data_IF_386037317615
#
_entry.id   IF_386037317615
#
_cell.length_a   1.000
_cell.length_b   1.000
_cell.length_c   1.000
_cell.angle_alpha   90.00
_cell.angle_beta   90.00
_cell.angle_gamma   90.00
#
_symmetry.space_group_name_H-M   'P 1'
#
loop_
_entity.id
_entity.type
_entity.pdbx_description
1 polymer ?
#
# COMPACT_ATOMS: atom_id res chain seq x y z
N UNK A 1 -20.83 41.43 -20.69
CA UNK A 1 -21.59 39.77 -20.31
C UNK A 1 -20.85 39.22 -19.24
N UNK A 2 -21.25 39.62 -18.11
CA UNK A 2 -20.49 39.43 -16.65
C UNK A 2 -21.50 38.55 -16.41
N UNK A 3 -20.66 37.39 -15.75
CA UNK A 3 -21.22 36.54 -14.87
C UNK A 3 -20.35 36.26 -13.68
N UNK A 4 -20.90 36.36 -12.60
CA UNK A 4 -20.67 36.40 -11.05
C UNK A 4 -20.27 35.01 -10.72
N UNK A 5 -18.78 34.84 -10.42
CA UNK A 5 -18.49 33.62 -9.32
C UNK A 5 -18.78 33.91 -8.44
N UNK A 6 -19.91 33.42 -7.99
CA UNK A 6 -20.15 33.44 -6.33
C UNK A 6 -19.19 32.35 -5.29
N UNK A 7 -18.31 32.62 -5.00
CA UNK A 7 -17.44 32.38 -3.85
C UNK A 7 -18.29 31.95 -3.09
N UNK A 8 -18.75 31.14 -2.47
CA UNK A 8 -19.62 30.61 -1.61
C UNK A 8 -19.12 28.78 -1.04
N UNK A 9 -18.39 29.13 0.53
CA UNK A 9 -18.55 27.73 1.15
C UNK A 9 -16.53 27.14 1.37
N UNK A 10 -16.04 28.03 1.63
CA UNK A 10 -14.55 27.04 2.17
C UNK A 10 -15.80 26.58 3.46
N UNK A 11 -16.15 24.90 3.66
CA UNK A 11 -15.93 24.63 4.74
C UNK A 11 -14.29 24.40 5.42
N UNK A 12 -13.90 24.64 5.87
CA UNK A 12 -12.78 24.63 7.18
C UNK A 12 -13.23 23.47 8.11
N UNK A 13 -13.30 21.98 7.53
CA UNK A 13 -13.40 21.16 8.54
C UNK A 13 -12.45 20.98 9.37
N UNK A 14 -12.09 21.70 10.27
CA UNK A 14 -11.15 21.75 11.27
C UNK A 14 -11.24 20.30 12.24
N UNK A 15 -10.58 19.21 12.10
CA UNK A 15 -10.44 17.73 11.96
C UNK A 15 -9.68 18.43 13.30
N UNK A 16 -9.99 19.04 14.51
CA UNK A 16 -9.04 18.72 16.04
C UNK A 16 -9.03 17.29 16.07
N UNK A 17 -7.77 17.08 15.90
CA UNK A 17 -6.87 15.55 16.72
C UNK A 17 -7.10 15.77 17.69
N UNK A 18 -8.10 15.15 18.54
CA UNK A 18 -8.56 14.83 19.73
C UNK A 18 -7.18 14.06 20.55
N UNK A 19 -5.98 15.09 20.54
CA UNK A 19 -5.09 14.39 21.78
C UNK A 19 -5.73 14.17 22.54
N UNK A 20 -5.21 12.85 23.22
CA UNK A 20 -5.20 12.31 24.56
C UNK A 20 -5.20 13.52 25.88
N UNK A 21 -6.11 13.34 26.38
CA UNK A 21 -6.42 13.76 28.05
C UNK A 21 -7.49 15.16 28.42
N UNK A 22 -8.60 14.56 28.71
CA UNK A 22 -9.75 14.49 29.71
C UNK A 22 -9.49 13.82 30.95
N UNK A 23 -10.05 14.72 32.01
CA UNK A 23 -9.47 14.31 33.40
C UNK A 23 -10.50 13.20 33.88
N UNK A 24 -10.38 12.15 34.77
CA UNK A 24 -10.81 11.69 35.76
C UNK A 24 -12.30 10.90 36.07
N UNK A 25 -12.40 9.75 35.56
CA UNK A 25 -13.65 8.89 35.90
C UNK A 25 -12.30 7.60 36.09
N UNK A 26 -12.45 7.15 37.80
CA UNK A 26 -11.21 5.60 38.15
C UNK A 26 -12.08 4.92 37.88
N UNK A 27 -12.00 3.59 36.77
CA UNK A 27 -12.60 2.47 36.85
C UNK A 27 -11.11 1.75 36.72
N UNK A 28 -10.66 0.57 37.54
CA UNK A 28 -9.39 -0.21 37.54
C UNK A 28 -9.87 -1.48 36.84
N UNK A 29 -9.37 -1.44 35.93
CA UNK A 29 -8.74 -2.59 34.83
C UNK A 29 -7.64 -2.16 34.03
N UNK A 30 -6.34 -2.30 34.42
CA UNK A 30 -5.09 -2.52 33.71
C UNK A 30 -5.16 -3.70 32.95
N UNK A 31 -4.70 -3.93 31.41
CA UNK A 31 -4.67 -5.25 30.83
C UNK A 31 -2.94 -4.97 30.92
N UNK A 32 -2.67 -5.83 31.64
CA UNK A 32 -0.84 -6.43 32.12
C UNK A 32 0.03 -6.18 30.70
N UNK A 33 0.56 -5.06 30.44
CA UNK A 33 2.05 -5.23 29.70
C UNK A 33 2.24 -6.21 29.50
N UNK A 34 1.93 -6.86 28.10
CA UNK A 34 3.06 -8.03 27.71
C UNK A 34 3.91 -7.63 27.13
N UNK A 35 4.95 -7.22 28.50
CA UNK A 35 6.50 -7.16 28.09
C UNK A 35 7.12 -8.28 27.36
N UNK A 36 6.82 -8.46 26.49
CA UNK A 36 6.96 -9.58 25.41
C UNK A 36 8.76 -9.31 24.69
N UNK A 37 9.41 -9.80 26.02
CA UNK A 37 10.53 -9.80 25.53
C UNK A 37 11.34 -10.47 24.27
N UNK A 38 11.15 -10.02 23.25
CA UNK A 38 11.51 -10.68 21.48
C UNK A 38 13.21 -11.00 22.16
N UNK A 39 12.92 -12.51 22.34
CA UNK A 39 14.44 -13.47 22.58
C UNK A 39 15.29 -13.00 21.33
N UNK A 40 16.53 -12.07 21.36
CA UNK A 40 17.83 -12.52 20.86
C UNK A 40 18.10 -14.05 19.96
N UNK A 41 17.49 -14.27 19.15
CA UNK A 41 18.52 -15.43 18.34
C UNK A 41 19.48 -15.33 17.85
N UNK A 42 20.67 -15.09 18.64
CA UNK A 42 22.43 -15.41 18.51
C UNK A 42 22.62 -16.36 17.39
N UNK A 43 22.26 -17.14 16.44
CA UNK A 43 22.39 -17.66 15.27
C UNK A 43 24.32 -17.87 14.86
N UNK A 44 24.96 -18.50 15.96
CA UNK A 44 26.54 -18.30 15.01
C UNK A 44 26.77 -19.29 14.31
N UNK A 45 27.02 -18.92 13.02
CA UNK A 45 26.84 -20.53 12.26
C UNK A 45 28.46 -20.09 11.50
N UNK A 46 29.27 -20.44 11.60
CA UNK A 46 30.74 -20.68 10.71
C UNK A 46 30.73 -21.59 9.67
N UNK A 47 30.66 -21.26 8.30
CA UNK A 47 32.22 -22.51 7.48
C UNK A 47 32.21 -21.63 6.41
N UNK A 48 33.06 -21.27 5.81
CA UNK A 48 33.64 -21.52 4.74
C UNK A 48 33.40 -22.26 3.59
N UNK A 49 33.32 -21.54 2.19
CA UNK A 49 33.43 -22.39 1.00
C UNK A 49 33.35 -21.91 -0.16
N UNK A 50 34.57 -22.04 -1.01
CA UNK A 50 34.79 -21.53 -2.39
C UNK A 50 33.72 -21.93 -2.91
N UNK A 51 33.49 -21.33 -4.16
CA UNK A 51 33.84 -21.69 -5.53
C UNK A 51 33.51 -20.84 -6.55
N UNK A 52 34.19 -19.78 -7.26
CA UNK A 52 34.31 -19.18 -8.36
C UNK A 52 33.74 -20.22 -9.52
N UNK A 53 32.69 -19.98 -10.12
CA UNK A 53 32.07 -20.14 -11.21
C UNK A 53 31.26 -18.82 -11.96
N UNK A 54 32.39 -18.13 -12.23
CA UNK A 54 32.42 -16.79 -13.87
C UNK A 54 31.80 -17.86 -15.12
N UNK A 55 30.67 -17.64 -14.90
CA UNK A 55 29.59 -18.12 -16.10
C UNK A 55 28.44 -17.40 -16.67
N UNK A 56 28.81 -16.32 -17.19
CA UNK A 56 27.65 -16.41 -18.64
C UNK A 56 26.35 -15.45 -18.66
N UNK A 57 26.51 -14.19 -17.63
CA UNK A 57 25.13 -13.21 -18.03
C UNK A 57 25.50 -12.92 -19.31
N UNK A 58 25.32 -13.53 -19.90
CA UNK A 58 24.66 -12.85 -21.23
C UNK A 58 22.92 -13.45 -21.92
N UNK A 59 22.02 -12.77 -21.21
CA UNK A 59 20.71 -12.86 -21.23
C UNK A 59 19.82 -11.42 -20.80
N UNK A 60 19.78 -10.66 -21.21
CA UNK A 60 19.00 -10.09 -22.17
C UNK A 60 17.54 -10.08 -21.77
N UNK A 61 17.66 -8.99 -21.15
CA UNK A 61 16.10 -8.34 -21.22
C UNK A 61 14.81 -9.23 -20.88
N UNK A 62 14.81 -10.08 -20.21
CA UNK A 62 12.84 -10.42 -19.96
C UNK A 62 12.85 -9.93 -18.96
N UNK A 63 12.90 -8.78 -18.62
CA UNK A 63 12.10 -7.95 -17.47
C UNK A 63 10.83 -8.21 -18.51
N UNK A 64 9.76 -8.52 -17.55
CA UNK A 64 8.13 -8.50 -18.18
C UNK A 64 8.44 -7.30 -18.44
N UNK A 65 7.85 -6.96 -19.99
CA UNK A 65 7.13 -6.00 -20.49
C UNK A 65 6.02 -5.85 -19.76
N UNK A 66 5.78 -5.33 -18.89
CA UNK A 66 4.56 -4.87 -18.39
C UNK A 66 3.15 -4.17 -19.09
N UNK A 67 2.83 -5.20 -19.54
CA UNK A 67 1.68 -4.85 -21.10
C UNK A 67 0.98 -3.68 -20.98
N UNK A 68 0.70 -3.27 -22.09
CA UNK A 68 -0.12 -1.66 -21.77
C UNK A 68 -1.31 -2.39 -21.51
N UNK A 69 -1.94 -3.01 -20.27
CA UNK A 69 -3.32 -2.85 -19.81
C UNK A 69 -3.42 -2.79 -18.11
N UNK A 70 -2.01 -1.76 -17.92
CA UNK A 70 -1.98 -1.28 -17.04
C UNK A 70 -3.47 -0.18 -16.79
N UNK A 71 -3.81 -0.49 -15.46
CA UNK A 71 -4.99 0.92 -14.97
C UNK A 71 -4.33 2.08 -15.19
N UNK A 72 -4.82 3.14 -15.78
CA UNK A 72 -4.69 4.32 -15.94
C UNK A 72 -4.57 4.48 -14.76
N UNK A 73 -5.99 4.56 -14.07
CA UNK A 73 -6.89 5.33 -12.85
C UNK A 73 -5.90 5.04 -11.61
N UNK A 74 -5.60 3.58 -12.05
CA UNK A 74 -4.99 3.10 -10.68
C UNK A 74 -3.59 3.48 -10.61
N UNK A 75 -2.79 3.87 -11.37
CA UNK A 75 -1.34 4.48 -11.38
C UNK A 75 -1.87 5.73 -10.84
N UNK A 76 -2.43 6.76 -11.61
CA UNK A 76 -2.67 7.95 -10.89
C UNK A 76 -3.24 8.46 -9.46
N UNK A 77 -4.07 7.30 -9.03
CA UNK A 77 -4.63 7.43 -7.87
C UNK A 77 -3.03 6.97 -6.88
N UNK A 78 -2.43 5.70 -7.31
CA UNK A 78 -1.35 5.97 -6.47
C UNK A 78 -0.38 6.72 -6.56
N UNK A 79 0.20 7.41 -7.58
CA UNK A 79 0.85 8.69 -7.60
C UNK A 79 0.35 10.06 -6.81
N UNK A 80 -1.13 10.24 -6.58
CA UNK A 80 -1.80 11.05 -6.13
C UNK A 80 -1.71 10.50 -4.37
N UNK A 81 -2.17 9.69 -4.22
CA UNK A 81 -2.13 9.45 -2.09
C UNK A 81 -0.59 8.49 -1.97
N UNK A 82 0.09 8.24 -2.91
CA UNK A 82 1.63 8.06 -1.87
C UNK A 82 2.42 8.92 -2.62
N UNK A 83 4.02 8.86 -1.72
CA UNK A 83 4.99 9.31 -2.18
C UNK A 83 5.73 8.28 -3.45
N UNK A 84 5.15 7.17 -4.06
CA UNK A 84 5.95 6.27 -4.42
C UNK A 84 6.09 6.79 -6.23
N UNK A 85 7.28 6.32 -6.97
CA UNK A 85 7.36 6.64 -8.01
C UNK A 85 6.64 6.26 -9.03
N UNK A 86 6.61 6.45 -10.41
CA UNK A 86 5.55 6.16 -11.18
C UNK A 86 6.31 4.60 -11.29
N UNK A 87 7.54 4.22 -12.09
CA UNK A 87 7.64 3.15 -11.91
C UNK A 87 7.09 1.81 -10.57
N UNK A 88 7.71 2.35 -8.95
CA UNK A 88 6.69 1.35 -8.53
C UNK A 88 5.18 1.50 -8.42
N UNK A 89 4.34 2.55 -8.57
CA UNK A 89 2.83 2.74 -9.01
C UNK A 89 2.82 1.37 -10.56
N UNK A 90 3.28 1.35 -11.66
CA UNK A 90 3.22 0.42 -12.32
C UNK A 90 3.09 -0.48 -12.12
N UNK A 91 4.81 -1.22 -11.49
CA UNK A 91 4.35 -2.60 -10.61
C UNK A 91 3.42 -3.14 -9.62
N UNK A 92 3.42 -2.34 -8.88
CA UNK A 92 2.20 -2.38 -7.72
C UNK A 92 0.50 -2.51 -8.83
N UNK A 93 0.20 -1.37 -9.80
CA UNK A 93 -0.83 -1.85 -10.47
C UNK A 93 -0.66 -3.31 -11.29
N UNK A 94 0.53 -3.65 -11.60
CA UNK A 94 0.23 -4.88 -12.69
C UNK A 94 0.29 -6.18 -11.60
N UNK A 95 1.15 -6.17 -10.22
CA UNK A 95 0.50 -7.35 -9.66
C UNK A 95 -0.42 -7.32 -8.68
N UNK A 96 -1.06 -6.23 -8.97
CA UNK A 96 -2.39 -5.94 -8.64
C UNK A 96 -3.51 -6.74 -10.03
N UNK A 97 -3.27 -6.79 -11.14
CA UNK A 97 -4.37 -7.45 -11.92
C UNK A 97 -3.85 -8.85 -11.98
N UNK A 98 -2.95 -9.36 -11.52
CA UNK A 98 -2.18 -10.93 -11.27
C UNK A 98 -2.94 -11.16 -9.72
N UNK A 99 -2.82 -10.14 -8.18
CA UNK A 99 -3.10 -10.84 -7.37
C UNK A 99 -4.59 -11.07 -6.75
N UNK A 100 -4.92 -9.69 -7.52
CA UNK A 100 -6.40 -9.15 -6.51
C UNK A 100 -7.48 -9.38 -7.96
N UNK A 101 -8.89 -9.66 -7.11
CA UNK A 101 -10.20 -9.72 -7.68
C UNK A 101 -10.26 -8.49 -8.48
N UNK A 102 -11.62 -8.38 -9.21
CA UNK A 102 -11.68 -7.40 -10.05
C UNK A 102 -12.80 -6.25 -9.10
N UNK A 103 -13.50 -6.92 -7.93
CA UNK A 103 -13.95 -6.10 -6.98
C UNK A 103 -12.96 -5.69 -5.97
N UNK A 104 -11.92 -6.11 -5.59
CA UNK A 104 -10.43 -6.12 -4.64
C UNK A 104 -9.93 -4.99 -5.37
N UNK A 105 -9.92 -5.32 -6.70
CA UNK A 105 -8.87 -3.83 -7.38
C UNK A 105 -9.51 -2.76 -7.64
N UNK A 106 -11.07 -3.01 -7.94
CA UNK A 106 -11.91 -1.77 -8.08
C UNK A 106 -11.37 -1.05 -6.54
N UNK A 107 -12.12 -1.69 -5.52
CA UNK A 107 -11.90 -1.32 -4.40
C UNK A 107 -10.53 -0.36 -3.83
N UNK A 108 -9.39 -1.16 -4.13
CA UNK A 108 -8.19 -0.52 -4.15
C UNK A 108 -8.03 0.89 -4.96
N UNK A 109 -7.95 0.79 -6.31
CA UNK A 109 -8.49 2.08 -7.00
C UNK A 109 -9.11 2.87 -6.51
N UNK A 110 -10.48 3.33 -6.21
CA UNK A 110 -11.61 4.28 -5.61
C UNK A 110 -10.62 4.63 -4.39
N UNK A 111 -9.91 3.73 -3.69
CA UNK A 111 -9.46 3.84 -2.05
C UNK A 111 -8.32 4.77 -2.50
N UNK A 112 -7.69 4.67 -3.49
CA UNK A 112 -6.42 5.26 -3.95
C UNK A 112 -6.61 6.31 -4.40
N UNK A 113 -7.85 7.03 -5.34
CA UNK A 113 -7.87 7.97 -5.96
C UNK A 113 -9.31 9.03 -4.78
N UNK A 114 -9.40 8.26 -4.11
CA UNK A 114 -9.97 9.20 -2.34
C UNK A 114 -11.52 9.36 -2.69
N UNK A 115 -12.01 8.23 -4.21
CA UNK A 115 -13.60 7.87 -4.16
C UNK A 115 -13.87 7.56 -2.90
N UNK A 116 -14.31 7.95 -1.81
CA UNK A 116 -15.08 7.82 -0.88
C UNK A 116 -16.35 6.96 -0.83
N UNK A 117 -17.34 7.25 -1.76
CA UNK A 117 -18.71 7.09 -2.35
C UNK A 117 -18.13 5.13 -3.01
N UNK A 118 -17.47 5.50 -4.26
CA UNK A 118 -17.47 3.89 -4.61
C UNK A 118 -16.56 3.32 -3.92
N UNK A 119 -15.84 3.59 -2.95
CA UNK A 119 -15.33 2.91 -1.99
C UNK A 119 -15.88 2.10 -1.11
N UNK A 120 -17.07 2.98 -0.46
CA UNK A 120 -17.48 2.56 0.24
C UNK A 120 -18.70 1.22 -0.45
N UNK A 121 -19.24 1.67 -1.78
CA UNK A 121 -20.13 0.99 -2.60
C UNK A 121 -19.57 -0.75 -2.73
N UNK A 122 -17.93 -0.75 -3.14
CA UNK A 122 -17.02 -1.71 -3.72
C UNK A 122 -17.19 -2.35 -2.16
N UNK A 123 -16.61 -1.69 -0.90
CA UNK A 123 -16.64 -2.29 0.42
C UNK A 123 -17.88 -2.91 0.86
N UNK A 124 -19.09 -2.65 0.35
CA UNK A 124 -20.56 -3.79 0.57
C UNK A 124 -20.48 -4.54 -0.18
N UNK A 125 -20.07 -4.79 -0.87
CA UNK A 125 -19.49 -5.98 -2.00
C UNK A 125 -18.78 -6.84 -1.66
N UNK A 126 -17.34 -6.62 -0.84
CA UNK A 126 -16.16 -7.65 -0.90
C UNK A 126 -16.60 -7.74 1.15
N UNK A 127 -16.32 -9.42 1.32
CA UNK A 127 -16.13 -9.78 2.41
C UNK A 127 -15.21 -9.14 3.38
N UNK A 128 -15.41 -9.19 4.42
CA UNK A 128 -14.19 -8.72 5.33
C UNK A 128 -13.04 -9.41 4.98
N UNK A 129 -12.59 -10.51 4.54
CA UNK A 129 -11.30 -11.60 4.40
C UNK A 129 -10.70 -10.55 3.23
N UNK A 130 -11.79 -10.26 1.82
CA UNK A 130 -11.32 -9.75 0.46
C UNK A 130 -10.86 -8.26 0.91
N UNK A 131 -11.14 -7.48 1.64
CA UNK A 131 -11.28 -6.14 1.92
C UNK A 131 -9.71 -6.00 2.98
N UNK A 132 -9.30 -7.29 3.94
CA UNK A 132 -8.03 -7.86 4.63
C UNK A 132 -7.09 -7.51 3.68
N UNK A 133 -7.61 -9.04 2.55
CA UNK A 133 -6.65 -8.90 1.24
C UNK A 133 -5.96 -7.87 0.65
N UNK A 134 -6.31 -7.34 0.53
CA UNK A 134 -6.69 -5.85 -0.46
C UNK A 134 -5.56 -5.08 0.99
N UNK A 135 -5.31 -4.82 1.70
CA UNK A 135 -4.77 -4.29 2.82
C UNK A 135 -2.88 -5.15 3.03
N UNK A 136 -3.06 -6.20 2.81
CA UNK A 136 -2.19 -6.94 2.70
C UNK A 136 -1.28 -7.31 1.82
N UNK A 137 -2.12 -7.12 0.74
CA UNK A 137 -1.52 -6.69 -0.84
C UNK A 137 -0.63 -5.38 -0.87
N UNK A 138 -1.45 -4.55 -0.39
CA UNK A 138 -0.75 -3.12 -0.39
C UNK A 138 0.85 -3.00 0.37
N UNK A 139 0.72 -4.04 1.41
CA UNK A 139 2.48 -3.74 2.24
C UNK A 139 3.13 -4.88 1.31
N UNK A 140 2.74 -5.90 0.60
CA UNK A 140 3.61 -6.99 0.43
C UNK A 140 4.10 -6.25 -1.05
N UNK A 141 2.80 -6.25 -2.20
CA UNK A 141 3.38 -5.79 -3.36
C UNK A 141 4.34 -4.38 -3.38
N UNK A 142 4.09 -3.17 -2.53
CA UNK A 142 5.27 -2.21 -2.05
C UNK A 142 6.86 -2.97 -2.28
N UNK A 143 6.83 -3.61 -0.89
CA UNK A 143 8.15 -4.08 -1.16
C UNK A 143 8.71 -5.34 -1.98
N UNK A 144 7.39 -5.97 -2.75
CA UNK A 144 8.37 -7.12 -3.83
C UNK A 144 8.66 -6.20 -4.77
N UNK A 145 7.85 -5.09 -5.04
CA UNK A 145 8.00 -4.03 -5.83
C UNK A 145 9.65 -3.15 -6.01
N UNK A 146 9.76 -2.76 -4.56
CA UNK A 146 10.87 -1.99 -4.21
C UNK A 146 12.18 -2.47 -4.15
N UNK A 147 12.08 -4.20 -4.01
CA UNK A 147 12.96 -5.12 -4.17
C UNK A 147 13.36 -5.56 -5.38
N UNK A 148 12.76 -5.48 -6.75
CA UNK A 148 12.50 -5.66 -7.71
C UNK A 148 13.43 -3.89 -8.89
N UNK A 149 12.95 -3.08 -8.13
CA UNK A 149 13.19 -1.70 -8.78
C UNK A 149 14.70 -0.81 -8.28
N UNK A 150 15.66 -1.39 -7.60
CA UNK A 150 16.82 -0.86 -7.08
C UNK A 150 17.73 -1.71 -8.20
N UNK A 151 17.36 -2.37 -8.99
CA UNK A 151 18.44 -2.96 -9.95
C UNK A 151 18.52 -2.53 -11.75
N UNK A 152 17.93 -1.44 -11.69
CA UNK A 152 18.08 -0.65 -12.73
C UNK A 152 19.00 0.33 -12.72
#
# INVERSE_FOLDING_TARGET
MTRFFALTGAALLAVTLAACGGPDAADDDTPEAVNGQMEHVDGDGDAAGDDNSSDDMAGGGDQPAYSAGTDPDFIAGCLQSSNLSRAMCTCIAAAAEEELSDDERAFLTASLNQDAEAATEFRMRLDVMEAANVGVFMSNSTRSCAERGFND
#
